data_IF_802876721287
#
_entry.id   IF_802876721287
#
_cell.length_a   1.000
_cell.length_b   1.000
_cell.length_c   1.000
_cell.angle_alpha   90.00
_cell.angle_beta   90.00
_cell.angle_gamma   90.00
#
_symmetry.space_group_name_H-M   'P 1'
#
loop_
_entity.id
_entity.type
_entity.pdbx_description
1 polymer ?
#
# COMPACT_ATOMS: atom_id res chain seq x y z
N UNK A 1 -44.50 3.31 11.66
CA UNK A 1 -43.30 3.67 10.40
C UNK A 1 -42.82 4.63 10.34
N UNK A 2 -41.79 4.22 11.14
CA UNK A 2 -40.84 5.48 11.28
C UNK A 2 -39.26 4.91 11.00
N UNK A 3 -38.72 5.54 9.97
CA UNK A 3 -37.22 4.49 9.21
C UNK A 3 -36.47 5.39 10.17
N UNK A 4 -35.62 4.00 10.72
CA UNK A 4 -34.18 4.86 10.85
C UNK A 4 -33.49 4.66 9.71
N UNK A 5 -32.92 5.84 9.32
CA UNK A 5 -31.28 6.46 8.92
C UNK A 5 -30.23 6.25 9.45
N UNK A 6 -29.65 4.79 8.71
CA UNK A 6 -28.45 4.33 9.41
C UNK A 6 -27.41 4.98 8.56
N UNK A 7 -26.75 6.21 9.63
CA UNK A 7 -25.95 6.90 9.30
C UNK A 7 -24.02 6.00 8.73
N UNK A 8 -24.32 5.76 7.35
CA UNK A 8 -22.79 5.20 7.33
C UNK A 8 -21.77 6.05 7.39
N UNK A 9 -20.90 6.20 8.47
CA UNK A 9 -19.98 7.05 8.54
C UNK A 9 -18.56 6.35 7.99
N UNK A 10 -18.50 7.25 6.52
CA UNK A 10 -17.34 7.47 5.89
C UNK A 10 -16.25 7.18 6.49
N UNK A 11 -15.80 5.98 6.60
CA UNK A 11 -13.47 5.76 7.22
C UNK A 11 -13.06 6.36 6.40
N UNK A 12 -12.32 6.92 6.07
CA UNK A 12 -11.23 7.52 4.98
C UNK A 12 -9.94 8.30 6.16
N UNK A 13 -9.04 7.80 5.98
CA UNK A 13 -7.93 8.29 6.38
C UNK A 13 -6.61 9.00 5.58
N UNK A 14 -6.38 10.35 5.98
CA UNK A 14 -5.19 10.59 4.93
C UNK A 14 -4.35 10.23 5.26
N UNK A 15 -3.56 9.62 6.44
CA UNK A 15 -2.38 9.55 7.06
C UNK A 15 -1.75 8.31 6.52
N UNK A 16 -1.12 7.89 5.59
CA UNK A 16 -0.42 6.90 5.01
C UNK A 16 1.00 7.44 4.63
N UNK A 17 2.03 8.07 5.42
CA UNK A 17 3.02 8.51 5.26
C UNK A 17 4.23 7.78 5.43
N UNK A 18 4.67 7.37 4.03
CA UNK A 18 5.93 6.55 4.19
C UNK A 18 6.99 6.63 4.09
N UNK A 19 7.29 8.13 3.79
CA UNK A 19 8.63 8.95 3.69
C UNK A 19 8.35 9.93 4.60
N UNK A 20 9.86 10.65 5.01
CA UNK A 20 9.29 12.14 5.61
C UNK A 20 8.98 12.93 5.23
N UNK A 21 8.07 13.48 5.93
CA UNK A 21 7.58 14.69 5.37
C UNK A 21 8.72 15.83 5.46
N UNK A 22 8.79 16.73 4.47
CA UNK A 22 9.87 17.69 4.08
C UNK A 22 9.43 18.52 4.59
N UNK A 23 10.32 19.42 5.61
CA UNK A 23 10.06 20.45 6.47
C UNK A 23 8.95 21.27 6.36
N UNK A 24 8.87 21.78 5.53
CA UNK A 24 7.69 22.53 4.94
C UNK A 24 5.86 21.97 5.21
N UNK A 25 6.09 21.08 5.67
CA UNK A 25 4.86 20.29 5.74
C UNK A 25 3.31 20.21 4.64
N UNK A 26 2.34 20.57 5.38
CA UNK A 26 1.61 20.52 4.30
C UNK A 26 0.67 21.63 3.98
N UNK A 27 0.13 21.65 2.89
CA UNK A 27 -0.25 23.23 2.19
C UNK A 27 -1.83 23.18 2.37
N UNK A 28 -1.64 23.19 3.78
CA UNK A 28 -3.19 23.90 4.82
C UNK A 28 -3.99 24.99 3.82
N UNK A 29 -3.53 26.28 3.83
CA UNK A 29 -4.32 27.09 3.15
C UNK A 29 -4.59 26.93 1.74
N UNK A 30 -4.04 25.72 0.92
CA UNK A 30 -4.60 25.68 -0.10
C UNK A 30 -5.88 24.06 -0.21
N UNK A 31 -5.53 23.56 1.05
CA UNK A 31 -6.91 22.50 1.65
C UNK A 31 -7.85 22.97 2.09
N UNK A 32 -7.62 23.87 3.27
CA UNK A 32 -8.55 24.51 4.03
C UNK A 32 -9.61 25.67 3.26
N UNK A 33 -8.90 26.36 2.09
CA UNK A 33 -9.59 27.34 1.07
C UNK A 33 -10.70 26.49 0.30
N UNK A 34 -10.37 25.74 -0.24
CA UNK A 34 -10.83 24.36 -1.61
C UNK A 34 -12.16 23.89 0.26
N UNK A 35 -11.94 23.51 1.13
CA UNK A 35 -12.59 22.43 1.93
C UNK A 35 -13.85 23.90 1.95
N UNK A 36 -13.49 25.25 2.87
CA UNK A 36 -14.52 26.02 2.83
C UNK A 36 -15.54 26.49 1.93
N UNK A 37 -15.00 26.49 0.55
CA UNK A 37 -15.46 27.29 -0.33
C UNK A 37 -16.77 26.05 -1.10
N UNK A 38 -16.58 24.09 -0.41
CA UNK A 38 -17.54 23.50 -1.01
C UNK A 38 -18.22 23.26 -0.07
N UNK A 39 -19.76 23.64 0.28
CA UNK A 39 -20.08 22.56 1.90
C UNK A 39 -20.67 21.42 1.56
N UNK A 40 -20.64 21.06 0.28
CA UNK A 40 -20.98 19.81 -0.41
C UNK A 40 -19.73 18.76 -0.87
N UNK A 41 -18.48 19.23 -0.57
CA UNK A 41 -17.47 18.00 -0.60
C UNK A 41 -17.66 16.56 0.46
N UNK A 42 -17.45 15.66 -0.45
CA UNK A 42 -17.72 14.30 0.07
C UNK A 42 -15.99 14.23 1.03
N UNK A 43 -16.07 13.33 1.67
CA UNK A 43 -15.02 12.72 2.72
C UNK A 43 -13.93 12.55 1.30
N UNK A 44 -14.17 11.80 0.29
CA UNK A 44 -13.38 10.64 -0.68
C UNK A 44 -12.70 11.86 -1.37
N UNK A 45 -14.00 12.69 -2.15
CA UNK A 45 -13.25 14.13 -2.51
C UNK A 45 -12.66 15.13 -1.70
N UNK A 46 -12.84 15.34 -0.50
CA UNK A 46 -11.87 16.11 0.39
C UNK A 46 -9.89 14.99 0.68
N UNK A 47 -10.34 13.56 0.86
CA UNK A 47 -9.11 12.88 0.29
C UNK A 47 -8.10 12.75 -0.19
N UNK A 48 -8.69 12.83 -1.56
CA UNK A 48 -8.02 13.13 -3.00
C UNK A 48 -7.81 14.55 -3.09
N UNK A 49 -8.51 15.41 -2.85
CA UNK A 49 -7.84 17.04 -2.52
C UNK A 49 -6.54 16.78 -1.82
N UNK A 50 -6.62 16.52 -0.71
CA UNK A 50 -5.62 16.70 0.01
C UNK A 50 -4.27 16.32 -0.28
N UNK A 51 -4.23 14.83 -1.23
CA UNK A 51 -3.27 14.73 -1.50
C UNK A 51 -2.67 15.00 -2.81
N UNK A 52 -3.76 15.58 -3.88
CA UNK A 52 -3.73 16.30 -4.52
C UNK A 52 -2.45 17.47 -4.48
N UNK A 53 -3.43 18.29 -3.52
CA UNK A 53 -2.79 19.83 -3.32
C UNK A 53 -1.04 19.23 -2.58
N UNK A 54 -0.95 18.28 -1.80
CA UNK A 54 0.30 17.40 -1.28
C UNK A 54 1.15 17.80 -3.03
N UNK A 55 1.18 16.99 -3.49
CA UNK A 55 1.66 16.66 -5.02
C UNK A 55 1.87 18.39 -5.40
N UNK A 56 1.55 18.95 -5.81
CA UNK A 56 0.98 20.56 -6.22
C UNK A 56 1.86 21.35 -5.52
N UNK A 57 2.20 21.06 -3.76
CA UNK A 57 2.95 21.93 -3.64
C UNK A 57 4.62 22.09 -3.58
N UNK A 58 4.79 20.28 -3.42
CA UNK A 58 6.03 20.17 -3.37
C UNK A 58 6.98 19.88 -5.29
N UNK A 59 5.62 19.27 -5.97
CA UNK A 59 6.01 20.60 -7.06
C UNK A 59 6.36 21.94 -8.05
N UNK A 60 5.87 23.03 -7.04
CA UNK A 60 6.20 24.15 -7.55
C UNK A 60 7.19 24.58 -6.33
N UNK A 61 7.08 24.01 -5.74
CA UNK A 61 8.60 24.20 -4.82
C UNK A 61 9.82 23.89 -5.28
N UNK A 62 9.79 23.27 -5.78
CA UNK A 62 10.96 22.67 -6.74
C UNK A 62 11.94 23.54 -7.03
N UNK A 63 12.98 24.05 -6.40
CA UNK A 63 14.04 25.31 -6.72
C UNK A 63 15.30 24.54 -7.63
N UNK A 64 14.66 23.61 -8.46
CA UNK A 64 15.76 22.82 -9.31
C UNK A 64 15.73 21.46 -8.69
N UNK A 65 15.82 20.68 -8.11
CA UNK A 65 15.45 19.32 -7.83
C UNK A 65 13.97 19.02 -7.01
N UNK A 66 12.86 18.25 -7.77
CA UNK A 66 11.99 17.88 -7.01
C UNK A 66 12.28 17.47 -5.90
N UNK A 67 11.74 16.94 -4.72
CA UNK A 67 11.84 16.64 -3.60
C UNK A 67 11.49 15.11 -3.59
N UNK A 68 11.67 14.31 -3.05
CA UNK A 68 11.43 12.81 -3.07
C UNK A 68 10.10 12.60 -1.85
N UNK A 69 8.97 12.64 -2.89
CA UNK A 69 7.52 12.40 -1.87
C UNK A 69 6.79 11.21 -2.34
N UNK A 70 6.25 10.68 -1.25
CA UNK A 70 4.77 9.64 -1.28
C UNK A 70 3.64 10.15 -0.61
N UNK A 71 2.54 10.54 -1.44
CA UNK A 71 1.35 10.48 -0.43
C UNK A 71 -0.07 9.45 -1.41
N UNK A 72 -0.83 9.16 -0.57
CA UNK A 72 -1.87 8.40 -0.54
C UNK A 72 -3.03 8.42 0.06
N UNK A 73 -4.18 8.67 -0.08
CA UNK A 73 -5.57 8.31 0.53
C UNK A 73 -5.87 6.78 0.50
N UNK A 74 -6.96 6.17 1.41
CA UNK A 74 -7.35 4.95 1.43
C UNK A 74 -8.43 5.11 2.01
N UNK A 75 -9.41 4.02 0.88
CA UNK A 75 -10.88 3.76 1.08
C UNK A 75 -10.60 2.34 2.66
N UNK A 76 -11.18 2.89 3.57
CA UNK A 76 -11.26 2.28 4.22
C UNK A 76 -12.63 0.95 4.79
N UNK A 77 -13.45 1.75 3.39
CA UNK A 77 -14.36 0.61 3.44
C UNK A 77 -13.68 -0.81 2.32
N UNK A 78 -12.58 -1.03 1.76
CA UNK A 78 -12.04 -1.77 0.42
C UNK A 78 -11.28 -3.05 1.94
N UNK A 79 -11.02 -2.42 3.56
CA UNK A 79 -9.79 -3.12 4.32
C UNK A 79 -10.08 -4.03 4.03
N UNK A 80 -11.63 -5.07 4.45
CA UNK A 80 -11.46 -6.68 4.61
C UNK A 80 -10.99 -6.78 3.68
N UNK A 81 -11.90 -7.22 2.45
CA UNK A 81 -11.02 -7.27 1.08
C UNK A 81 -9.57 -7.53 0.88
N UNK A 82 -8.97 -6.44 1.29
CA UNK A 82 -7.62 -6.56 1.37
C UNK A 82 -7.16 -7.55 2.22
N UNK A 83 -7.71 -7.82 3.65
CA UNK A 83 -7.11 -8.86 4.77
C UNK A 83 -7.71 -10.54 4.19
N UNK A 84 -8.50 -10.42 3.40
CA UNK A 84 -9.38 -11.36 3.11
C UNK A 84 -8.23 -12.33 2.10
N UNK A 85 -7.51 -11.37 0.76
CA UNK A 85 -6.75 -11.47 -0.28
C UNK A 85 -5.34 -11.93 -0.10
N UNK A 86 -4.85 -11.28 0.96
CA UNK A 86 -3.80 -11.13 2.21
C UNK A 86 -3.41 -12.12 2.59
N UNK A 87 -5.07 -12.74 3.04
CA UNK A 87 -4.98 -14.14 3.98
C UNK A 87 -4.60 -15.60 2.99
N UNK A 88 -5.33 -15.26 1.90
CA UNK A 88 -5.36 -15.75 0.54
C UNK A 88 -4.02 -16.29 0.30
N UNK A 89 -3.54 -14.88 -0.10
CA UNK A 89 -1.78 -14.81 -0.86
C UNK A 89 -0.76 -15.45 0.52
N UNK A 90 -0.96 -15.46 1.82
CA UNK A 90 0.24 -15.93 3.10
C UNK A 90 -0.31 -17.19 2.72
N UNK A 91 -1.42 -17.56 2.69
CA UNK A 91 -1.60 -19.02 2.48
C UNK A 91 -1.01 -19.70 1.25
N UNK A 92 -1.04 -19.37 0.43
CA UNK A 92 -0.81 -20.11 -1.41
C UNK A 92 1.31 -19.98 -1.07
N UNK A 93 1.72 -19.10 -0.67
CA UNK A 93 3.02 -18.34 -0.39
C UNK A 93 3.91 -19.06 0.50
N UNK A 94 2.86 -19.87 1.73
CA UNK A 94 3.08 -20.92 2.87
C UNK A 94 3.52 -22.14 2.08
N UNK A 95 2.27 -22.43 1.59
CA UNK A 95 2.08 -23.97 0.92
C UNK A 95 3.40 -24.03 -0.18
N UNK A 96 3.66 -23.50 -1.06
CA UNK A 96 4.56 -23.52 -2.33
C UNK A 96 5.94 -23.56 -1.77
N UNK A 97 6.44 -22.69 -0.74
CA UNK A 97 7.47 -22.86 0.01
C UNK A 97 7.18 -23.62 0.73
N UNK A 98 6.86 -24.41 1.42
CA UNK A 98 6.67 -25.71 1.89
C UNK A 98 6.76 -27.16 1.24
N UNK A 99 6.20 -27.06 -0.03
CA UNK A 99 6.79 -27.66 -1.23
C UNK A 99 7.65 -27.54 -1.57
N UNK A 100 8.94 -26.95 -1.57
CA UNK A 100 9.94 -25.91 -1.84
C UNK A 100 9.94 -25.65 -3.27
N UNK A 101 8.70 -25.37 -3.76
CA UNK A 101 8.66 -24.23 -5.15
C UNK A 101 9.87 -23.99 -5.12
N UNK A 102 10.71 -23.99 -6.12
CA UNK A 102 11.86 -23.30 -6.80
C UNK A 102 11.40 -21.74 -7.56
N UNK A 103 10.70 -21.74 -8.31
CA UNK A 103 10.17 -20.54 -8.84
C UNK A 103 9.35 -19.82 -8.18
N UNK A 104 8.80 -20.01 -6.96
CA UNK A 104 8.21 -19.24 -5.72
C UNK A 104 9.53 -18.45 -5.37
N UNK A 105 10.54 -19.64 -4.77
CA UNK A 105 11.47 -19.08 -3.95
C UNK A 105 12.49 -18.14 -5.06
N UNK A 106 12.94 -18.31 -5.43
CA UNK A 106 13.41 -17.68 -6.88
C UNK A 106 12.78 -15.96 -7.14
N UNK A 107 11.52 -16.12 -7.38
CA UNK A 107 10.52 -14.59 -7.43
C UNK A 107 10.97 -13.94 -6.32
N UNK A 108 10.39 -14.64 -4.88
CA UNK A 108 10.51 -13.84 -3.66
C UNK A 108 12.26 -13.14 -3.22
N UNK A 109 13.13 -13.70 -3.08
CA UNK A 109 14.41 -13.57 -3.34
C UNK A 109 14.55 -12.50 -3.97
N UNK A 110 14.27 -12.35 -5.18
CA UNK A 110 14.51 -11.33 -6.33
C UNK A 110 13.68 -10.19 -5.96
N UNK A 111 12.40 -10.25 -5.85
CA UNK A 111 11.47 -8.89 -4.96
C UNK A 111 12.07 -8.51 -4.16
N UNK A 112 12.50 -8.96 -3.06
CA UNK A 112 13.15 -8.32 -1.54
C UNK A 112 13.85 -7.96 -1.23
N UNK A 113 14.80 -7.96 -3.05
CA UNK A 113 16.13 -7.40 -3.39
C UNK A 113 15.76 -5.70 -3.92
N UNK A 114 14.38 -5.77 -4.89
CA UNK A 114 13.95 -4.83 -6.07
C UNK A 114 13.28 -4.15 -5.78
N UNK A 115 12.14 -4.58 -4.91
CA UNK A 115 10.94 -3.95 -4.28
C UNK A 115 11.67 -2.13 -3.77
N UNK A 116 10.71 -1.34 -4.49
CA UNK A 116 11.04 -0.06 -3.93
C UNK A 116 10.45 -0.04 -2.46
N UNK A 117 11.69 0.16 -1.65
CA UNK A 117 11.65 0.50 -0.17
C UNK A 117 11.53 1.96 0.34
N UNK A 118 10.98 2.07 1.40
CA UNK A 118 10.58 3.74 1.80
C UNK A 118 12.23 3.87 3.14
N UNK A 119 11.98 4.83 3.57
CA UNK A 119 13.23 5.25 4.90
C UNK A 119 13.23 4.50 6.04
N UNK A 120 11.67 3.81 6.57
CA UNK A 120 11.80 2.59 7.05
C UNK A 120 12.07 1.26 6.42
N UNK A 121 13.53 0.82 6.02
CA UNK A 121 14.22 -0.13 5.39
C UNK A 121 12.69 -1.62 5.73
N UNK A 122 11.99 -1.69 6.62
CA UNK A 122 11.63 -2.71 6.61
C UNK A 122 10.11 -2.76 6.36
N UNK A 123 9.87 -1.43 5.89
CA UNK A 123 9.25 -1.09 4.98
C UNK A 123 9.13 -1.24 3.40
N UNK A 124 8.20 -1.87 2.52
CA UNK A 124 8.33 -1.60 1.07
C UNK A 124 6.65 -1.36 0.68
N UNK A 125 6.43 -0.58 -0.79
CA UNK A 125 5.43 -0.62 -1.38
C UNK A 125 5.39 -2.38 -1.89
N UNK A 126 3.42 -2.37 -1.63
CA UNK A 126 3.05 -3.86 -1.75
C UNK A 126 2.48 -3.94 -3.58
N UNK A 127 2.40 -2.84 -4.02
CA UNK A 127 2.26 -3.29 -4.87
C UNK A 127 3.44 -3.39 -6.41
N UNK A 128 4.92 -2.83 -6.19
CA UNK A 128 5.71 -3.28 -6.33
C UNK A 128 6.34 -4.25 -6.00
N UNK A 129 5.93 -4.94 -4.62
CA UNK A 129 6.73 -6.19 -4.57
C UNK A 129 6.23 -6.91 -4.68
N UNK A 130 4.47 -7.35 -5.35
CA UNK A 130 3.88 -8.32 -5.90
C UNK A 130 3.67 -8.68 -7.65
N UNK A 131 3.99 -7.18 -8.12
CA UNK A 131 4.52 -6.88 -9.59
C UNK A 131 5.59 -7.84 -9.98
N UNK A 132 6.65 -7.42 -9.21
CA UNK A 132 8.31 -7.77 -9.07
C UNK A 132 8.18 -9.53 -8.98
N UNK A 133 7.52 -9.90 -7.91
CA UNK A 133 6.79 -11.48 -8.08
C UNK A 133 6.05 -12.08 -9.10
N UNK A 134 5.40 -11.38 -9.66
CA UNK A 134 4.27 -11.73 -11.15
C UNK A 134 5.11 -11.95 -12.05
N UNK A 135 6.09 -10.86 -12.39
CA UNK A 135 7.10 -10.94 -13.27
C UNK A 135 8.25 -12.09 -12.83
N UNK A 136 8.40 -12.14 -11.89
CA UNK A 136 9.75 -13.34 -11.97
C UNK A 136 9.32 -14.67 -11.80
N UNK A 137 7.74 -14.98 -11.55
CA UNK A 137 7.77 -15.96 -11.21
C UNK A 137 7.15 -17.26 -12.72
N UNK A 138 7.92 -18.29 -12.52
CA UNK A 138 8.47 -18.88 -13.93
C UNK A 138 7.61 -20.27 -13.75
N UNK A 139 6.39 -20.21 -12.48
CA UNK A 139 5.63 -21.51 -12.77
C UNK A 139 4.38 -21.27 -13.40
N UNK A 140 3.73 -22.51 -12.76
CA UNK A 140 2.23 -22.33 -13.26
C UNK A 140 0.60 -22.18 -12.36
N UNK A 141 1.80 -21.89 -11.35
CA UNK A 141 0.47 -22.22 -10.12
C UNK A 141 -0.75 -21.00 -10.07
N UNK A 142 -2.01 -20.95 -10.78
CA UNK A 142 -2.72 -20.37 -11.01
C UNK A 142 -3.38 -19.60 -9.62
N UNK A 143 -3.48 -20.27 -8.45
CA UNK A 143 -4.29 -19.76 -7.59
C UNK A 143 -2.94 -18.54 -7.06
N UNK A 144 -1.98 -18.70 -6.99
CA UNK A 144 -1.02 -17.63 -6.57
C UNK A 144 -0.75 -16.05 -7.46
N UNK A 145 -0.86 -16.89 -8.64
CA UNK A 145 -1.22 -15.23 -9.88
C UNK A 145 -2.28 -14.71 -9.73
N UNK A 146 -3.46 -15.63 -9.51
CA UNK A 146 -4.96 -15.42 -9.70
C UNK A 146 -5.11 -14.18 -7.76
N UNK A 147 -4.58 -14.70 -7.03
CA UNK A 147 -4.54 -13.72 -5.42
C UNK A 147 -3.56 -12.82 -5.85
N UNK A 148 -2.24 -12.69 -6.41
CA UNK A 148 -1.82 -11.69 -6.69
C UNK A 148 -2.29 -10.10 -7.45
N UNK A 149 -2.82 -10.84 -8.24
CA UNK A 149 -3.84 -9.62 -9.22
C UNK A 149 -4.65 -9.12 -8.65
N UNK A 150 -5.68 -10.07 -8.05
CA UNK A 150 -6.86 -9.35 -7.12
C UNK A 150 -6.13 -8.95 -6.03
N UNK A 151 -4.76 -8.92 -5.23
CA UNK A 151 -4.41 -7.55 -4.56
C UNK A 151 -3.90 -6.65 -4.87
N UNK A 152 -3.20 -6.60 -5.96
CA UNK A 152 -2.99 -5.10 -6.86
C UNK A 152 -4.00 -4.28 -7.74
N UNK A 153 -5.07 -4.94 -8.48
CA UNK A 153 -6.02 -4.64 -8.32
C UNK A 153 -7.07 -3.46 -7.47
N UNK A 154 -6.74 -3.91 -6.27
CA UNK A 154 -7.17 -3.38 -5.41
C UNK A 154 -6.34 -1.85 -5.08
N UNK A 155 -5.19 -2.12 -5.76
CA UNK A 155 -4.02 -0.95 -5.46
C UNK A 155 -4.09 0.07 -6.58
N UNK A 156 -4.99 -0.48 -7.33
CA UNK A 156 -4.70 0.66 -8.81
C UNK A 156 -6.24 1.53 -8.63
N UNK A 157 -5.83 2.87 -8.55
CA UNK A 157 -6.73 3.69 -8.55
C UNK A 157 -8.24 3.93 -9.54
N UNK A 158 -7.92 3.05 -10.41
CA UNK A 158 -8.78 3.38 -11.45
C UNK A 158 -9.85 1.71 -11.41
N UNK A 159 -9.21 0.98 -10.35
CA UNK A 159 -10.13 -0.19 -10.39
C UNK A 159 -11.04 -0.26 -9.02
N UNK A 160 -12.04 -1.18 -9.52
CA UNK A 160 -12.99 -1.03 -8.19
C UNK A 160 -13.01 -2.16 -7.45
N UNK A 161 -13.35 -2.39 -5.87
CA UNK A 161 -13.25 -1.26 -5.40
C UNK A 161 -11.70 -1.03 -5.22
N UNK A 162 -11.98 0.35 -5.01
CA UNK A 162 -10.77 1.32 -4.86
C UNK A 162 -10.79 1.39 -3.56
N UNK A 163 -9.23 0.34 -3.00
CA UNK A 163 -8.99 0.57 -2.06
C UNK A 163 -7.52 1.54 -1.86
N UNK A 164 -6.82 2.45 -2.77
CA UNK A 164 -6.33 3.29 -2.83
C UNK A 164 -6.74 4.64 -3.79
N UNK A 165 -7.70 5.38 -3.33
CA UNK A 165 -8.25 6.52 -4.02
C UNK A 165 -7.57 7.89 -4.26
N UNK A 166 -6.44 8.12 -4.12
CA UNK A 166 -5.43 9.07 -4.35
C UNK A 166 -3.72 8.55 -4.04
N UNK A 167 -2.77 9.00 -4.93
CA UNK A 167 -1.72 8.08 -4.96
C UNK A 167 -0.67 9.28 -5.72
N UNK A 168 0.18 10.18 -5.02
CA UNK A 168 1.11 11.41 -5.99
C UNK A 168 2.80 10.79 -5.45
N UNK A 169 3.33 10.34 -6.17
CA UNK A 169 4.92 10.34 -5.91
C UNK A 169 5.58 11.30 -6.70
N UNK A 170 6.76 11.39 -6.57
CA UNK A 170 8.20 12.34 -6.97
C UNK A 170 9.56 11.83 -6.70
N UNK A 171 10.13 12.00 -7.94
CA UNK A 171 11.49 11.39 -8.31
C UNK A 171 11.41 9.90 -8.76
N UNK A 172 12.39 9.77 -9.25
CA UNK A 172 12.82 8.39 -10.05
C UNK A 172 12.63 7.28 -9.46
N UNK A 173 12.55 6.90 -7.90
CA UNK A 173 12.81 6.17 -6.75
C UNK A 173 10.83 5.52 -7.18
N UNK A 174 10.16 6.42 -7.06
CA UNK A 174 8.78 6.35 -6.34
C UNK A 174 7.81 5.96 -7.64
N UNK A 175 8.58 6.01 -8.70
CA UNK A 175 7.69 5.57 -9.91
C UNK A 175 6.88 4.35 -10.20
N UNK A 176 7.37 3.34 -9.47
CA UNK A 176 6.09 2.65 -9.25
C UNK A 176 5.50 1.80 -8.10
N UNK A 177 5.66 3.30 -7.08
CA UNK A 177 4.81 3.15 -5.78
C UNK A 177 3.40 3.67 -5.87
N UNK A 178 1.96 2.34 -5.32
CA UNK A 178 0.92 2.24 -5.80
C UNK A 178 0.07 3.03 -4.62
N UNK A 179 1.29 3.59 -3.15
CA UNK A 179 0.59 4.30 -2.52
C UNK A 179 0.31 3.44 -1.30
N UNK A 180 0.41 2.05 -0.87
CA UNK A 180 0.25 1.09 0.29
C UNK A 180 1.33 0.33 0.26
N UNK A 181 2.13 0.49 1.19
CA UNK A 181 3.35 -0.06 2.05
C UNK A 181 3.03 -0.99 2.92
N UNK A 182 4.07 -2.32 3.02
CA UNK A 182 3.95 -3.59 3.57
C UNK A 182 5.08 -3.78 4.24
N UNK A 183 4.83 -4.31 5.95
CA UNK A 183 6.27 -4.73 6.48
C UNK A 183 6.67 -5.71 5.54
N UNK A 184 8.10 -6.01 5.37
CA UNK A 184 9.13 -6.91 4.71
C UNK A 184 10.05 -6.44 5.27
N UNK A 185 10.88 -7.17 6.73
CA UNK A 185 11.99 -6.55 7.27
C UNK A 185 13.35 -7.29 6.58
N UNK A 186 14.28 -6.54 6.41
CA UNK A 186 15.25 -7.50 6.25
C UNK A 186 16.59 -7.52 6.95
N UNK A 187 16.35 -7.52 8.40
CA UNK A 187 17.45 -8.19 9.02
C UNK A 187 17.07 -8.80 10.22
N UNK A 188 15.68 -9.38 10.71
CA UNK A 188 14.84 -9.85 11.05
C UNK A 188 13.52 -9.33 11.53
N UNK A 189 12.52 -10.60 12.12
CA UNK A 189 11.17 -10.41 12.40
C UNK A 189 10.69 -9.64 13.51
N UNK A 190 10.53 -9.11 13.97
CA UNK A 190 10.03 -8.10 15.01
C UNK A 190 9.13 -8.55 15.70
N UNK A 191 8.93 -9.06 16.96
CA UNK A 191 7.46 -9.38 17.69
C UNK A 191 6.51 -8.28 18.05
N UNK A 192 6.95 -7.36 18.00
CA UNK A 192 5.75 -6.03 17.87
C UNK A 192 5.30 -6.51 16.82
N UNK A 193 5.13 -6.49 15.57
CA UNK A 193 3.95 -6.63 14.27
C UNK A 193 3.18 -7.49 14.43
N UNK A 194 3.58 -8.26 15.44
CA UNK A 194 2.06 -9.37 15.84
C UNK A 194 1.14 -9.34 16.69
N UNK A 195 1.95 -7.83 17.34
CA UNK A 195 0.54 -7.00 17.72
C UNK A 195 -0.54 -6.15 17.11
N UNK A 196 -0.45 -6.41 15.58
CA UNK A 196 -1.38 -5.52 14.78
C UNK A 196 -2.31 -6.36 14.62
N UNK A 197 -3.88 -6.00 14.47
CA UNK A 197 -4.77 -6.30 13.82
C UNK A 197 -4.37 -6.78 12.10
N UNK A 198 -3.59 -6.58 11.89
CA UNK A 198 -3.00 -6.93 10.40
C UNK A 198 -2.07 -7.87 10.58
N UNK A 199 -1.47 -8.31 11.77
CA UNK A 199 -0.92 -9.26 11.49
C UNK A 199 -1.64 -10.95 11.48
N UNK A 200 -3.04 -10.58 11.19
CA UNK A 200 -3.74 -11.97 11.80
C UNK A 200 -4.32 -12.55 10.25
N UNK A 201 -3.56 -11.18 9.19
CA UNK A 201 -3.51 -11.63 8.15
C UNK A 201 -2.78 -12.86 7.28
N UNK A 202 -1.89 -13.33 8.15
CA UNK A 202 -1.17 -14.46 7.85
C UNK A 202 0.27 -13.90 7.11
N UNK A 203 0.01 -12.47 7.33
CA UNK A 203 1.41 -12.20 6.19
C UNK A 203 2.57 -12.44 7.30
N UNK A 204 2.79 -12.13 8.94
CA UNK A 204 3.70 -11.93 9.87
C UNK A 204 4.10 -13.55 9.93
N UNK A 205 3.04 -14.20 9.48
CA UNK A 205 3.37 -16.50 10.08
C UNK A 205 3.95 -16.30 8.20
N UNK A 206 4.16 -15.93 7.27
CA UNK A 206 4.42 -16.20 5.74
C UNK A 206 5.91 -15.60 6.53
N UNK A 207 6.29 -14.34 6.59
CA UNK A 207 7.75 -13.97 6.65
C UNK A 207 8.37 -14.86 8.20
N UNK A 208 7.76 -15.22 8.97
CA UNK A 208 8.53 -15.94 9.61
C UNK A 208 9.26 -17.29 8.91
N UNK A 209 8.05 -18.23 8.27
CA UNK A 209 8.66 -19.29 7.27
C UNK A 209 9.88 -19.06 6.03
N UNK A 210 9.16 -17.53 5.74
CA UNK A 210 10.56 -17.05 4.45
C UNK A 210 11.84 -17.02 5.55
N UNK A 211 12.15 -16.22 6.57
CA UNK A 211 13.26 -16.08 7.65
C UNK A 211 13.86 -17.51 8.05
N UNK A 212 13.01 -18.36 7.90
CA UNK A 212 13.88 -19.67 8.41
C UNK A 212 14.88 -19.94 7.35
N UNK A 213 14.35 -19.43 5.87
CA UNK A 213 15.11 -20.35 4.97
C UNK A 213 16.08 -19.80 4.22
N UNK A 214 16.71 -18.72 5.17
CA UNK A 214 17.42 -17.82 4.52
C UNK A 214 18.85 -18.03 5.55
#
# INVERSE_FOLDING_TARGET
MTGLMSNTEGKFTSNTKEEVEPLSGWPWTAILSSLTSDSGMTPEALAKLIVQEYGRYYEQDSRGTLPQITQSATNLTAIEKLAEAMRRLASVLRQLLAEKDFDVENALSYAKRKVVRFRDKDCVDLYDFLKIILDEYAGDNHELTQVIDEVMDLLIVEVEPQLIVANVTSGVRFKRVKGLSIYSPLRGYSPFYERSDFADCGWGEFLRGLNDLG
#
